data_IF_832360384228
#
_entry.id   IF_832360384228
#
_cell.length_a   1.000
_cell.length_b   1.000
_cell.length_c   1.000
_cell.angle_alpha   90.00
_cell.angle_beta   90.00
_cell.angle_gamma   90.00
#
_symmetry.space_group_name_H-M   'P 1'
#
loop_
_entity.id
_entity.type
_entity.pdbx_description
1 polymer ?
#
# COMPACT_ATOMS: atom_id res chain seq x y z
N UNK A 1 64.71 32.55 -32.37
CA UNK A 1 64.30 33.61 -31.29
C UNK A 1 62.58 33.50 -30.37
N UNK A 2 63.35 33.19 -28.96
CA UNK A 2 62.30 33.71 -28.08
C UNK A 2 60.87 33.00 -27.83
N UNK A 3 60.88 31.95 -27.02
CA UNK A 3 59.94 31.29 -26.44
C UNK A 3 58.62 32.26 -25.59
N UNK A 4 57.07 32.14 -25.08
CA UNK A 4 56.65 33.14 -24.69
C UNK A 4 55.48 31.95 -23.66
N UNK A 5 55.58 31.98 -22.34
CA UNK A 5 54.98 31.14 -21.44
C UNK A 5 53.79 31.82 -21.13
N UNK A 6 52.76 31.41 -20.58
CA UNK A 6 51.72 31.99 -20.24
C UNK A 6 50.42 30.04 -19.87
N UNK A 7 49.78 30.02 -18.86
CA UNK A 7 50.08 30.31 -17.66
C UNK A 7 49.13 29.54 -16.08
N UNK A 8 49.35 28.91 -15.48
CA UNK A 8 49.01 28.23 -14.69
C UNK A 8 47.75 28.70 -14.01
N UNK A 9 46.83 28.02 -14.22
CA UNK A 9 45.38 28.44 -13.77
C UNK A 9 45.36 27.93 -12.23
N UNK A 10 45.84 28.36 -11.04
CA UNK A 10 45.61 27.99 -9.99
C UNK A 10 43.95 27.96 -9.69
N UNK A 11 42.70 27.37 -9.17
CA UNK A 11 41.60 27.25 -9.08
C UNK A 11 41.58 26.32 -7.45
N UNK A 12 42.07 27.88 -6.86
CA UNK A 12 41.64 27.54 -5.08
C UNK A 12 40.61 27.38 -4.38
N UNK A 13 40.63 26.20 -3.98
CA UNK A 13 39.07 26.16 -3.12
C UNK A 13 38.10 26.20 -2.93
N UNK A 14 37.29 25.37 -3.57
CA UNK A 14 35.64 25.72 -3.22
C UNK A 14 35.56 25.64 -1.37
N UNK A 15 35.83 26.38 -0.73
CA UNK A 15 35.37 26.54 0.91
C UNK A 15 33.74 24.95 1.08
N UNK A 16 34.01 24.31 1.24
CA UNK A 16 33.00 22.84 1.81
C UNK A 16 32.13 24.24 2.85
N UNK A 17 31.15 24.32 2.44
CA UNK A 17 29.90 25.45 3.33
C UNK A 17 29.06 24.48 4.33
N UNK A 18 29.49 25.02 5.53
CA UNK A 18 29.40 24.10 6.63
C UNK A 18 27.02 23.88 6.85
N UNK A 19 26.65 25.06 6.38
CA UNK A 19 25.00 24.95 6.06
C UNK A 19 24.22 23.74 5.33
N UNK A 20 25.50 23.08 4.55
CA UNK A 20 25.05 21.91 3.39
C UNK A 20 24.63 20.26 4.28
N UNK A 21 25.86 20.62 4.95
CA UNK A 21 26.21 19.36 5.60
C UNK A 21 25.04 18.89 7.12
N UNK A 22 24.24 20.16 7.73
CA UNK A 22 23.73 20.24 8.51
C UNK A 22 22.04 19.82 8.35
N UNK A 23 21.78 20.46 7.06
CA UNK A 23 20.13 20.16 6.42
C UNK A 23 20.33 18.66 6.00
N UNK A 24 21.28 17.92 5.73
CA UNK A 24 21.33 16.48 5.51
C UNK A 24 20.84 15.82 6.52
N UNK A 25 21.65 16.11 7.42
CA UNK A 25 21.40 15.05 9.56
C UNK A 25 20.18 15.32 9.60
N UNK A 26 19.47 16.38 9.25
CA UNK A 26 18.17 16.96 9.87
C UNK A 26 17.48 16.00 9.64
N UNK A 27 17.45 15.64 7.54
CA UNK A 27 16.81 15.06 6.91
C UNK A 27 16.76 13.41 7.33
N UNK A 28 18.14 13.48 7.86
CA UNK A 28 18.27 11.40 7.82
C UNK A 28 17.72 11.36 9.14
N UNK A 29 17.47 12.27 10.32
CA UNK A 29 17.18 11.99 11.32
C UNK A 29 15.95 11.67 11.46
N UNK A 30 15.17 12.65 10.95
CA UNK A 30 13.41 12.45 10.53
C UNK A 30 13.23 11.61 9.90
N UNK A 31 14.04 11.02 8.52
CA UNK A 31 13.50 9.82 8.07
C UNK A 31 13.93 8.71 9.42
N UNK A 32 14.45 8.49 10.15
CA UNK A 32 15.22 7.47 11.34
C UNK A 32 13.95 7.71 12.47
N UNK A 33 13.91 8.29 13.01
CA UNK A 33 12.25 8.83 13.27
C UNK A 33 11.28 8.81 13.47
N UNK A 34 10.86 8.52 11.96
CA UNK A 34 9.69 8.49 11.27
C UNK A 34 10.08 6.60 11.30
N UNK A 35 10.93 6.05 10.68
CA UNK A 35 10.89 4.64 10.40
C UNK A 35 10.70 3.97 12.13
N UNK A 36 11.45 4.31 12.72
CA UNK A 36 11.27 3.89 14.38
C UNK A 36 10.05 4.43 14.73
N UNK A 37 9.05 5.32 14.25
CA UNK A 37 7.56 5.00 14.96
C UNK A 37 6.72 4.14 14.16
N UNK A 38 6.78 3.98 13.14
CA UNK A 38 6.11 2.91 12.28
C UNK A 38 6.87 1.30 12.78
N UNK A 39 7.96 0.92 13.51
CA UNK A 39 8.21 -0.13 13.95
C UNK A 39 7.45 -0.03 15.48
N UNK A 40 7.26 0.51 16.35
CA UNK A 40 6.79 0.94 17.35
C UNK A 40 4.96 1.15 17.64
N UNK A 41 4.64 1.16 16.07
CA UNK A 41 3.12 1.11 16.37
C UNK A 41 2.49 -0.60 15.76
N UNK A 42 3.13 -0.97 15.66
CA UNK A 42 2.76 -2.67 14.79
C UNK A 42 3.04 -3.80 16.28
N UNK A 43 3.45 -3.11 17.55
CA UNK A 43 3.84 -4.65 18.76
C UNK A 43 2.60 -4.50 19.49
N UNK A 44 1.43 -3.48 19.76
CA UNK A 44 0.83 -3.68 21.21
C UNK A 44 -0.76 -3.58 20.31
N UNK A 45 -1.21 -4.36 19.44
CA UNK A 45 -2.45 -4.32 19.81
C UNK A 45 -3.02 -6.26 19.15
N UNK A 46 -3.87 -6.51 20.50
CA UNK A 46 -3.86 -7.73 20.19
C UNK A 46 -5.59 -7.45 18.86
N UNK A 47 -4.90 -7.84 17.58
CA UNK A 47 -6.03 -8.08 16.73
C UNK A 47 -6.52 -8.84 16.83
N UNK A 48 -8.34 -7.96 17.68
CA UNK A 48 -9.43 -8.99 17.16
C UNK A 48 -9.60 -9.41 15.64
N UNK A 49 -9.45 -10.87 15.45
CA UNK A 49 -9.94 -10.87 13.92
C UNK A 49 -11.14 -10.06 13.13
N UNK A 50 -10.76 -9.02 12.81
CA UNK A 50 -12.29 -8.38 12.08
C UNK A 50 -13.05 -9.27 11.49
N UNK A 51 -13.90 -9.92 11.73
CA UNK A 51 -15.29 -10.21 10.76
C UNK A 51 -15.58 -9.49 9.54
N UNK A 52 -15.27 -9.88 8.35
CA UNK A 52 -15.42 -9.59 7.24
C UNK A 52 -16.89 -9.85 6.62
N UNK A 53 -18.16 -9.15 6.77
CA UNK A 53 -19.19 -9.25 6.11
C UNK A 53 -19.28 -9.56 4.53
N UNK A 54 -20.14 -10.47 3.97
CA UNK A 54 -20.00 -10.58 2.60
C UNK A 54 -20.27 -9.36 1.55
N UNK A 55 -20.96 -8.42 2.63
CA UNK A 55 -21.30 -7.17 1.76
C UNK A 55 -20.09 -5.90 1.45
N UNK A 56 -19.18 -5.91 2.56
CA UNK A 56 -18.27 -5.78 2.88
C UNK A 56 -17.05 -6.58 1.76
N UNK A 57 -16.89 -7.50 1.99
CA UNK A 57 -16.00 -8.30 1.07
C UNK A 57 -16.00 -7.89 -0.60
N UNK A 58 -17.41 -7.99 -0.90
CA UNK A 58 -17.79 -7.50 -2.53
C UNK A 58 -17.61 -5.83 -2.55
N UNK A 59 -17.89 -5.02 -1.76
CA UNK A 59 -17.35 -4.03 -1.90
C UNK A 59 -15.73 -3.46 -2.16
N UNK A 60 -15.14 -4.25 -1.22
CA UNK A 60 -13.63 -4.21 -1.35
C UNK A 60 -12.97 -5.14 -2.92
N UNK A 61 -14.02 -5.85 -3.17
CA UNK A 61 -13.02 -6.62 -4.51
C UNK A 61 -13.67 -5.45 -5.51
N UNK A 62 -14.92 -4.86 -5.53
CA UNK A 62 -15.57 -4.05 -6.69
C UNK A 62 -14.63 -2.42 -6.46
N UNK A 63 -13.99 -1.93 -5.65
CA UNK A 63 -13.10 -0.91 -5.36
C UNK A 63 -11.22 -1.29 -5.97
N UNK A 64 -11.17 -2.25 -5.85
CA UNK A 64 -9.91 -2.79 -6.03
C UNK A 64 -10.19 -2.74 -7.75
N UNK A 65 -10.94 -3.88 -8.15
CA UNK A 65 -11.59 -3.16 -9.74
C UNK A 65 -11.73 -2.21 -10.46
N UNK A 66 -11.87 -1.62 -9.73
CA UNK A 66 -11.97 -0.02 -9.95
C UNK A 66 -10.67 0.77 -9.62
N UNK A 67 -9.61 0.74 -8.94
CA UNK A 67 -8.54 1.63 -8.50
C UNK A 67 -7.70 1.12 -9.72
N UNK A 68 -7.69 -0.18 -9.93
CA UNK A 68 -6.69 -1.07 -11.23
C UNK A 68 -7.13 0.07 -12.43
N UNK A 69 -8.26 0.03 -12.86
CA UNK A 69 -8.93 0.24 -13.77
C UNK A 69 -8.91 2.32 -13.93
N UNK A 70 -8.74 2.94 -12.78
CA UNK A 70 -8.71 3.98 -12.68
C UNK A 70 -7.51 4.53 -13.21
N UNK A 71 -6.25 4.11 -12.55
CA UNK A 71 -4.87 4.00 -11.70
C UNK A 71 -3.91 3.51 -13.38
N UNK A 72 -4.83 2.75 -14.59
CA UNK A 72 -4.38 2.14 -15.56
C UNK A 72 -2.78 1.18 -15.15
N UNK A 73 -3.56 0.71 -13.82
CA UNK A 73 -2.51 0.01 -13.43
C UNK A 73 -1.49 -1.46 -14.28
N UNK A 74 -0.51 -1.64 -14.72
CA UNK A 74 -0.62 -2.84 -15.55
C UNK A 74 -0.38 -3.68 -15.01
N UNK A 75 -1.41 -4.32 -14.19
CA UNK A 75 -1.89 -5.72 -13.86
C UNK A 75 -1.71 -7.14 -14.50
N UNK A 76 -1.14 -8.12 -13.90
CA UNK A 76 -1.67 -8.74 -14.95
C UNK A 76 -2.96 -9.98 -15.02
N UNK A 77 -3.46 -10.09 -15.89
CA UNK A 77 -4.89 -10.14 -16.40
C UNK A 77 -5.24 -11.86 -15.42
N UNK A 78 -4.20 -12.58 -15.00
CA UNK A 78 -4.14 -13.39 -14.32
C UNK A 78 -5.16 -13.27 -12.64
N UNK A 79 -4.31 -12.30 -11.90
CA UNK A 79 -4.65 -11.88 -11.12
C UNK A 79 -5.92 -11.27 -10.65
N UNK A 80 -6.26 -10.29 -12.00
CA UNK A 80 -7.81 -9.39 -12.03
C UNK A 80 -8.58 -10.65 -12.18
N UNK A 81 -8.38 -12.21 -13.07
CA UNK A 81 -9.66 -12.75 -13.42
C UNK A 81 -10.12 -13.46 -11.73
N UNK A 82 -8.27 -13.74 -11.05
CA UNK A 82 -8.65 -14.49 -9.81
C UNK A 82 -8.78 -13.38 -8.89
N UNK A 83 -8.99 -12.08 -9.02
CA UNK A 83 -10.43 -11.47 -7.91
C UNK A 83 -12.16 -11.72 -8.62
N UNK A 84 -11.91 -10.95 -9.61
CA UNK A 84 -13.25 -11.79 -10.23
C UNK A 84 -14.14 -12.56 -10.11
N UNK A 85 -13.19 -13.98 -9.69
CA UNK A 85 -13.97 -15.13 -9.48
C UNK A 85 -14.39 -15.08 -8.01
N UNK A 86 -13.55 -14.81 -7.11
CA UNK A 86 -13.42 -14.54 -5.81
C UNK A 86 -14.56 -13.63 -5.55
N UNK A 87 -14.61 -12.39 -6.46
CA UNK A 87 -16.02 -11.75 -6.07
C UNK A 87 -17.05 -12.94 -6.00
N UNK A 88 -17.26 -13.23 -7.78
CA UNK A 88 -18.88 -14.32 -7.95
C UNK A 88 -18.91 -15.27 -6.97
N UNK A 89 -17.85 -15.87 -6.16
CA UNK A 89 -18.21 -17.18 -4.92
C UNK A 89 -18.73 -16.51 -4.03
N UNK A 90 -17.94 -15.31 -3.56
CA UNK A 90 -18.62 -14.49 -2.25
C UNK A 90 -19.92 -14.27 -2.42
N UNK A 91 -20.38 -13.99 -3.56
CA UNK A 91 -21.70 -13.47 -4.43
C UNK A 91 -22.76 -14.66 -3.92
N UNK A 92 -21.82 -15.70 -5.36
CA UNK A 92 -23.10 -17.13 -4.81
C UNK A 92 -23.20 -17.67 -3.35
N UNK A 93 -22.43 -17.75 -2.41
CA UNK A 93 -22.26 -17.95 -0.94
C UNK A 93 -23.07 -17.37 -0.15
N UNK A 94 -23.29 -16.27 -0.71
CA UNK A 94 -24.18 -15.17 0.31
C UNK A 94 -25.54 -15.34 0.05
N UNK A 95 -26.13 -15.36 -0.87
CA UNK A 95 -27.31 -16.00 -1.41
C UNK A 95 -27.71 -17.16 -1.29
N UNK A 96 -26.69 -18.19 -1.11
CA UNK A 96 -27.08 -19.44 -0.80
C UNK A 96 -27.18 -19.70 1.10
N UNK A 97 -26.48 -19.09 1.21
CA UNK A 97 -26.58 -18.73 2.92
C UNK A 97 -27.97 -18.29 3.14
N UNK A 98 -28.04 -17.63 2.67
CA UNK A 98 -29.20 -16.38 2.71
C UNK A 98 -30.54 -17.53 2.79
N UNK A 99 -30.63 -18.38 1.22
CA UNK A 99 -31.40 -19.36 1.20
C UNK A 99 -31.78 -20.40 2.04
N UNK A 100 -30.86 -21.24 2.98
CA UNK A 100 -30.51 -21.62 3.64
C UNK A 100 -31.37 -21.73 4.97
N UNK A 101 -30.54 -20.51 5.42
CA UNK A 101 -31.40 -19.69 6.75
C UNK A 101 -32.94 -19.41 6.76
N UNK A 102 -33.42 -19.02 5.29
CA UNK A 102 -34.71 -19.32 4.63
C UNK A 102 -35.60 -20.42 5.17
N UNK A 103 -34.90 -21.50 4.73
CA UNK A 103 -35.45 -22.41 5.17
C UNK A 103 -35.27 -22.87 6.26
N UNK A 104 -34.21 -22.82 6.96
CA UNK A 104 -34.42 -23.28 8.58
C UNK A 104 -35.46 -22.72 9.63
N UNK A 105 -36.23 -21.30 9.08
CA UNK A 105 -37.07 -20.42 9.39
C UNK A 105 -38.12 -21.12 9.28
N UNK A 106 -38.74 -21.50 7.90
CA UNK A 106 -39.78 -22.46 8.03
C UNK A 106 -39.74 -23.71 8.26
N UNK A 107 -38.63 -24.49 8.77
CA UNK A 107 -38.86 -25.91 8.98
C UNK A 107 -38.88 -25.70 10.99
N UNK A 108 -38.68 -24.69 11.58
CA UNK A 108 -38.62 -24.79 12.91
C UNK A 108 -39.80 -23.59 13.47
N UNK A 109 -40.59 -23.07 12.52
CA UNK A 109 -41.91 -22.81 12.30
C UNK A 109 -42.86 -24.12 12.53
N UNK A 110 -42.65 -25.26 12.13
CA UNK A 110 -43.87 -25.99 11.71
C UNK A 110 -43.41 -27.42 13.61
N UNK A 111 -42.64 -27.24 13.81
CA UNK A 111 -42.10 -27.87 14.95
C UNK A 111 -42.66 -27.60 16.29
#
# INVERSE_FOLDING_TARGET
MRFAALKKRNLSNKKDNPSIKMAENGLFQEIVDTVNHIETLEEDEPSEERIVTSSEALLGCDNMLAYIAQKNLNVDYSVINTLKNLRKKISQTSVELARQTTLEEYLTFDA
#
